data_IF_149238839495
#
_entry.id   IF_149238839495
#
_cell.length_a   1.000
_cell.length_b   1.000
_cell.length_c   1.000
_cell.angle_alpha   90.00
_cell.angle_beta   90.00
_cell.angle_gamma   90.00
#
_symmetry.space_group_name_H-M   'P 1'
#
loop_
_entity.id
_entity.type
_entity.pdbx_description
1 polymer ?
#
# COMPACT_ATOMS: atom_id res chain seq x y z
N UNK A 1 -18.42 9.68 -11.03
CA UNK A 1 -17.77 11.00 -10.45
C UNK A 1 -16.83 10.09 -9.10
N UNK A 2 -15.33 10.63 -9.02
CA UNK A 2 -14.74 10.50 -7.56
C UNK A 2 -13.82 11.58 -7.02
N UNK A 3 -13.86 11.64 -5.95
CA UNK A 3 -13.46 12.52 -5.03
C UNK A 3 -11.89 11.98 -4.62
N UNK A 4 -10.87 12.57 -4.80
CA UNK A 4 -9.47 12.44 -4.40
C UNK A 4 -8.89 13.28 -3.76
N UNK A 5 -8.14 12.43 -2.52
CA UNK A 5 -7.80 13.57 -1.36
C UNK A 5 -6.27 13.53 -1.33
N UNK A 6 -5.82 14.18 -1.29
CA UNK A 6 -3.91 14.00 -1.25
C UNK A 6 -3.25 14.44 0.08
N UNK A 7 -2.70 13.48 1.01
CA UNK A 7 -2.37 13.44 2.38
C UNK A 7 -0.90 13.65 2.22
N UNK A 8 -0.78 14.95 2.68
CA UNK A 8 1.04 15.64 2.34
C UNK A 8 1.70 14.95 3.86
N UNK A 9 2.49 14.89 3.88
CA UNK A 9 3.81 14.14 4.98
C UNK A 9 4.65 15.28 5.33
N UNK A 10 5.04 15.19 6.46
CA UNK A 10 6.16 15.99 7.07
C UNK A 10 7.42 16.15 6.34
N UNK A 11 7.89 16.94 6.49
CA UNK A 11 8.95 16.87 5.55
C UNK A 11 10.68 17.35 6.29
N UNK A 12 10.33 17.37 7.25
CA UNK A 12 11.67 17.53 8.22
C UNK A 12 12.22 16.35 8.55
N UNK A 13 13.32 16.47 8.51
CA UNK A 13 14.32 14.97 9.09
C UNK A 13 13.69 13.46 8.42
N UNK A 14 13.20 12.68 9.18
CA UNK A 14 13.07 11.61 9.09
C UNK A 14 11.12 11.87 9.21
N UNK A 15 10.38 12.61 9.43
CA UNK A 15 8.82 12.80 9.66
C UNK A 15 8.07 12.04 8.37
N UNK A 16 8.30 12.36 7.16
CA UNK A 16 7.88 11.13 6.13
C UNK A 16 8.01 9.33 6.46
N UNK A 17 8.89 9.56 7.16
CA UNK A 17 9.50 7.75 7.03
C UNK A 17 8.64 7.58 8.40
N UNK A 18 8.62 8.56 9.51
CA UNK A 18 7.96 7.68 10.76
C UNK A 18 6.80 7.70 10.35
N UNK A 19 5.72 8.60 9.64
CA UNK A 19 4.23 9.30 9.08
C UNK A 19 3.80 7.84 8.29
N UNK A 20 5.11 7.41 7.45
CA UNK A 20 4.25 6.46 6.44
C UNK A 20 4.86 4.90 6.48
N UNK A 21 5.42 4.79 7.81
CA UNK A 21 5.59 3.24 8.24
C UNK A 21 5.15 3.25 9.44
N UNK A 22 3.63 1.97 9.46
CA UNK A 22 3.31 1.58 9.96
C UNK A 22 3.47 0.57 11.34
N UNK A 23 4.76 0.32 11.51
CA UNK A 23 5.70 -0.51 12.12
C UNK A 23 6.97 0.11 12.43
N UNK A 24 6.93 0.17 13.52
CA UNK A 24 8.65 0.69 13.93
C UNK A 24 9.68 -0.47 13.66
N UNK A 25 10.48 0.23 12.72
CA UNK A 25 11.62 -1.10 11.83
C UNK A 25 13.01 -0.21 12.57
N UNK A 26 13.74 -1.09 13.56
CA UNK A 26 14.88 -0.96 13.73
C UNK A 26 16.05 -1.66 13.02
N UNK A 27 16.81 -0.53 12.37
CA UNK A 27 17.79 -1.25 11.58
C UNK A 27 17.73 -1.13 9.82
N UNK A 28 18.79 -1.88 9.31
CA UNK A 28 18.58 -1.99 7.66
C UNK A 28 18.79 -0.81 7.03
N UNK A 29 18.54 -0.61 5.45
CA UNK A 29 18.81 0.71 4.77
C UNK A 29 18.21 2.00 5.34
N UNK A 30 17.04 1.90 6.10
CA UNK A 30 15.78 2.86 5.86
C UNK A 30 16.61 3.15 7.83
N UNK A 31 17.52 2.91 8.15
CA UNK A 31 17.90 3.15 9.52
C UNK A 31 16.52 2.98 10.81
N UNK A 32 16.02 3.61 11.52
CA UNK A 32 15.03 3.94 12.43
C UNK A 32 13.98 4.26 12.04
N UNK A 33 12.78 4.08 11.99
CA UNK A 33 11.17 4.04 11.82
C UNK A 33 10.55 4.37 13.24
N UNK A 34 9.93 5.30 13.77
CA UNK A 34 9.17 5.30 14.91
C UNK A 34 7.61 4.38 14.93
N UNK A 35 7.49 4.65 13.39
CA UNK A 35 6.45 3.87 13.38
C UNK A 35 4.98 4.15 13.36
N UNK A 36 4.91 5.67 13.54
CA UNK A 36 3.41 6.40 13.69
C UNK A 36 2.45 6.24 12.40
N UNK A 37 2.77 5.38 11.67
CA UNK A 37 1.88 5.18 10.44
C UNK A 37 0.45 4.85 10.72
N UNK A 38 0.31 3.76 11.58
CA UNK A 38 -1.19 3.80 12.36
C UNK A 38 -1.94 4.46 13.06
N UNK A 39 -1.52 6.00 13.56
CA UNK A 39 -1.80 7.28 13.77
C UNK A 39 -2.23 7.95 12.61
N UNK A 40 -1.46 7.96 11.77
CA UNK A 40 -1.62 8.64 10.20
C UNK A 40 -2.50 8.19 10.09
N UNK A 41 -3.02 6.84 9.47
CA UNK A 41 -4.42 6.68 9.39
C UNK A 41 -5.68 6.29 10.19
N UNK A 42 -5.43 6.69 11.27
CA UNK A 42 -6.39 6.50 12.25
C UNK A 42 -7.10 8.28 12.17
N UNK A 43 -6.11 9.05 12.24
CA UNK A 43 -6.70 10.41 11.70
C UNK A 43 -6.95 10.59 10.64
N UNK A 44 -7.19 9.99 9.99
CA UNK A 44 -7.93 9.59 8.22
C UNK A 44 -8.91 9.71 8.15
N UNK A 45 -9.30 8.79 9.12
CA UNK A 45 -10.98 8.15 9.52
C UNK A 45 -11.40 8.66 10.67
N UNK A 46 -10.75 9.56 10.92
CA UNK A 46 -11.54 9.79 12.41
C UNK A 46 -12.07 10.78 12.31
N UNK A 47 -10.87 12.15 11.74
CA UNK A 47 -10.83 13.34 11.57
C UNK A 47 -11.10 14.17 9.84
N UNK A 48 -9.93 13.32 9.07
CA UNK A 48 -10.20 14.03 7.63
C UNK A 48 -11.35 13.74 6.99
N UNK A 49 -11.75 12.38 6.93
CA UNK A 49 -12.85 11.74 6.11
C UNK A 49 -14.55 12.55 7.05
N UNK A 50 -14.27 12.97 7.81
CA UNK A 50 -15.52 13.81 8.20
C UNK A 50 -15.65 14.70 7.90
N UNK A 51 -14.04 15.89 8.04
CA UNK A 51 -14.62 17.26 7.26
C UNK A 51 -14.53 16.68 5.67
N UNK A 52 -14.26 15.84 5.28
CA UNK A 52 -14.09 15.72 3.31
C UNK A 52 -15.91 15.21 3.08
N UNK A 53 -16.63 14.59 4.42
CA UNK A 53 -17.98 14.41 4.30
C UNK A 53 -19.07 15.60 4.83
N UNK A 54 -18.43 16.55 5.29
CA UNK A 54 -18.86 17.97 6.04
C UNK A 54 -19.36 18.78 4.47
N UNK A 55 -17.98 19.04 3.94
CA UNK A 55 -18.01 19.86 3.02
C UNK A 55 -18.24 19.03 1.07
N UNK A 56 -18.02 17.94 1.20
CA UNK A 56 -18.66 17.55 0.16
C UNK A 56 -19.23 16.42 -0.36
N UNK A 57 -20.15 16.64 -1.52
CA UNK A 57 -21.19 15.63 -1.22
C UNK A 57 -20.65 14.08 -1.55
N UNK A 58 -20.28 13.20 -0.41
CA UNK A 58 -19.85 11.96 -0.88
C UNK A 58 -20.84 10.59 -0.08
N UNK A 59 -20.50 9.47 -0.51
CA UNK A 59 -20.99 8.23 0.02
C UNK A 59 -19.93 7.35 1.09
N UNK A 60 -20.70 7.62 2.59
CA UNK A 60 -19.70 7.32 3.57
C UNK A 60 -19.44 5.82 3.64
N UNK A 61 -19.88 4.89 2.73
CA UNK A 61 -20.11 3.99 2.58
C UNK A 61 -18.31 3.17 2.70
N UNK A 62 -18.22 2.05 3.26
CA UNK A 62 -17.12 1.19 2.75
C UNK A 62 -16.53 1.06 1.61
N UNK A 63 -17.69 0.37 0.88
CA UNK A 63 -17.62 0.31 -0.57
C UNK A 63 -16.96 1.19 -1.54
N UNK A 64 -17.16 2.96 -1.16
CA UNK A 64 -16.92 3.54 -2.04
C UNK A 64 -15.70 4.38 -1.71
N UNK A 65 -15.15 3.25 -0.29
CA UNK A 65 -13.56 3.93 0.13
C UNK A 65 -12.83 3.30 -0.45
N UNK A 66 -11.45 3.68 -0.96
CA UNK A 66 -10.75 3.35 -1.38
C UNK A 66 -8.96 4.40 -0.78
N UNK A 67 -7.77 3.38 -0.88
CA UNK A 67 -7.19 4.37 -0.29
C UNK A 67 -5.70 3.50 -1.74
N UNK A 68 -4.90 4.53 -1.88
CA UNK A 68 -3.94 3.99 -2.76
C UNK A 68 -2.45 4.86 -2.38
N UNK A 69 -1.67 4.34 -2.87
CA UNK A 69 -0.14 4.91 -3.13
C UNK A 69 0.76 4.39 -3.51
N UNK A 70 2.26 4.91 -3.76
CA UNK A 70 3.45 4.53 -4.29
C UNK A 70 4.61 4.13 -2.96
N UNK A 71 5.60 3.46 -3.09
CA UNK A 71 6.53 3.19 -2.61
C UNK A 71 6.14 2.73 -0.89
N UNK A 72 6.50 4.04 -0.16
CA UNK A 72 6.14 4.07 1.32
C UNK A 72 4.34 4.40 1.69
N UNK A 73 3.98 5.23 0.49
CA UNK A 73 2.40 5.41 0.27
C UNK A 73 1.92 3.84 0.48
N UNK A 74 2.07 3.14 -0.65
CA UNK A 74 1.84 1.68 -1.37
C UNK A 74 1.92 0.67 0.25
N UNK A 75 2.62 0.75 0.96
CA UNK A 75 2.63 -0.05 2.21
C UNK A 75 1.53 0.47 2.92
N UNK A 76 1.69 1.43 3.63
CA UNK A 76 0.38 2.30 3.97
C UNK A 76 -0.71 2.08 3.47
N UNK A 77 -1.24 1.91 2.16
CA UNK A 77 -2.69 1.64 1.51
C UNK A 77 -2.68 0.26 1.78
N UNK A 78 -1.66 -0.69 2.03
CA UNK A 78 -1.91 -1.87 1.74
C UNK A 78 -2.36 -2.11 3.49
N UNK A 79 -1.34 -1.73 4.72
CA UNK A 79 -1.87 -1.49 6.02
C UNK A 79 -3.22 -0.92 6.43
N UNK A 80 -3.59 0.22 5.53
CA UNK A 80 -4.89 0.36 6.03
C UNK A 80 -5.82 -0.25 5.23
N UNK A 81 -6.19 -0.86 4.22
CA UNK A 81 -7.26 -1.88 3.51
C UNK A 81 -7.00 -3.66 4.82
N UNK A 82 -6.04 -3.48 5.23
CA UNK A 82 -5.83 -4.67 6.44
C UNK A 82 -6.50 -4.35 7.77
N UNK A 83 -6.18 -3.14 8.05
CA UNK A 83 -6.22 -3.11 9.46
C UNK A 83 -7.43 -2.09 9.93
N UNK A 84 -7.87 -1.59 8.59
CA UNK A 84 -8.76 -0.33 8.99
C UNK A 84 -9.74 -0.72 7.70
N UNK A 85 -9.97 -2.16 7.50
CA UNK A 85 -10.95 -2.86 6.54
C UNK A 85 -12.58 -2.40 6.88
N UNK A 86 -12.57 -2.59 7.98
CA UNK A 86 -14.30 -1.38 8.20
C UNK A 86 -13.94 -0.15 7.82
N UNK A 87 -13.00 0.15 7.00
CA UNK A 87 -13.63 1.66 6.49
C UNK A 87 -12.78 1.70 5.07
N UNK A 88 -11.63 1.12 4.61
CA UNK A 88 -11.61 0.72 3.35
C UNK A 88 -11.51 -0.81 2.42
N UNK A 89 -12.72 -0.71 1.50
CA UNK A 89 -12.74 -1.67 0.87
C UNK A 89 -11.70 -2.05 -0.41
N UNK A 90 -10.92 -1.10 -0.75
CA UNK A 90 -9.68 -1.35 -2.24
C UNK A 90 -8.50 -0.39 -1.91
N UNK A 91 -7.46 -1.10 -1.86
CA UNK A 91 -6.39 -0.31 -2.08
C UNK A 91 -5.58 -0.33 -3.22
N UNK A 92 -5.02 0.93 -3.69
CA UNK A 92 -3.72 0.58 -4.70
C UNK A 92 -2.95 0.18 -4.28
N UNK A 93 -1.72 -0.46 -4.27
CA UNK A 93 -0.38 -0.51 -3.46
C UNK A 93 0.51 -0.25 -4.63
N UNK A 94 1.42 0.80 -4.82
CA UNK A 94 2.20 0.69 -5.89
C UNK A 94 3.43 0.30 -5.50
N UNK A 95 4.76 0.13 -6.33
CA UNK A 95 5.60 -0.69 -6.11
C UNK A 95 5.96 -0.29 -4.38
N UNK A 96 5.54 -0.93 -3.45
CA UNK A 96 5.43 -0.73 -2.02
C UNK A 96 6.27 -1.25 -1.62
N UNK A 97 6.78 -0.63 -0.54
CA UNK A 97 8.28 -0.34 0.73
C UNK A 97 7.87 -1.87 1.04
N UNK A 98 7.60 -3.27 1.04
CA UNK A 98 6.94 -4.18 1.73
C UNK A 98 8.92 -4.49 2.66
N UNK A 99 9.60 -4.61 2.13
CA UNK A 99 11.06 -5.11 2.51
C UNK A 99 10.94 -4.84 4.04
N UNK A 100 10.45 -3.83 4.68
CA UNK A 100 10.74 -2.97 5.63
C UNK A 100 10.62 -3.93 6.79
N UNK A 101 8.76 -4.01 6.49
CA UNK A 101 7.73 -4.51 7.82
C UNK A 101 7.48 -5.75 7.21
N UNK A 102 7.93 -6.67 6.31
CA UNK A 102 7.18 -7.97 5.80
C UNK A 102 6.86 -8.69 6.65
N UNK A 103 7.49 -9.62 7.90
CA UNK A 103 7.13 -9.82 8.98
C UNK A 103 5.43 -9.26 9.97
N UNK A 104 5.46 -8.23 10.17
CA UNK A 104 4.65 -7.67 10.63
C UNK A 104 2.98 -7.78 9.29
N UNK A 105 3.59 -7.55 8.26
CA UNK A 105 2.27 -7.45 6.94
C UNK A 105 1.79 -8.80 6.80
N UNK A 106 2.66 -9.78 7.24
CA UNK A 106 2.07 -11.48 7.10
C UNK A 106 1.55 -11.64 8.66
N UNK A 107 1.37 -10.93 9.70
CA UNK A 107 0.97 -11.44 10.73
C UNK A 107 -0.27 -10.50 10.94
N UNK A 108 -0.51 -9.37 10.01
CA UNK A 108 -1.60 -8.44 10.18
C UNK A 108 -2.62 -8.95 9.15
N UNK A 109 -2.12 -9.51 7.61
CA UNK A 109 -3.03 -10.09 6.70
C UNK A 109 -3.66 -11.19 7.61
N UNK A 110 -2.82 -12.57 7.72
CA UNK A 110 -3.34 -13.38 9.07
C UNK A 110 -4.21 -13.02 10.29
N UNK A 111 -3.93 -11.86 10.74
CA UNK A 111 -4.66 -11.81 12.11
C UNK A 111 -6.16 -10.83 12.05
N UNK A 112 -6.19 -10.31 11.41
CA UNK A 112 -7.27 -9.22 11.11
C UNK A 112 -8.20 -9.52 10.19
N UNK A 113 -9.73 -9.54 10.51
CA UNK A 113 -10.73 -9.76 10.06
C UNK A 113 -10.30 -8.61 8.79
N UNK A 114 -10.75 -9.60 7.38
CA UNK A 114 -10.49 -9.08 6.23
C UNK A 114 -12.15 -9.45 5.74
N UNK A 115 -13.19 -8.14 5.03
CA UNK A 115 -14.01 -8.53 4.11
C UNK A 115 -13.77 -9.40 2.98
N UNK A 116 -14.63 -10.07 2.60
CA UNK A 116 -14.44 -10.70 1.19
C UNK A 116 -14.58 -10.07 -0.03
N UNK A 117 -15.38 -9.27 0.28
CA UNK A 117 -15.24 -7.80 -0.89
C UNK A 117 -14.58 -6.87 -0.73
N UNK A 118 -13.49 -7.02 -0.32
CA UNK A 118 -11.96 -6.32 -0.09
C UNK A 118 -11.42 -6.33 -1.69
N UNK A 119 -11.02 -5.51 -2.25
CA UNK A 119 -9.82 -5.63 -3.08
C UNK A 119 -8.72 -4.89 -3.58
N UNK A 120 -7.97 -5.19 -3.41
CA UNK A 120 -6.39 -5.30 -3.11
C UNK A 120 -5.86 -5.38 -5.11
N UNK A 121 -4.75 -3.78 -5.35
CA UNK A 121 -4.26 -4.10 -6.21
C UNK A 121 -2.56 -3.78 -6.05
N UNK A 122 -1.94 -4.78 -6.28
CA UNK A 122 -0.33 -4.68 -6.58
C UNK A 122 0.51 -4.55 -7.38
N UNK A 123 1.23 -3.71 -7.49
CA UNK A 123 1.90 -3.53 -8.87
C UNK A 123 3.47 -3.29 -8.50
N UNK A 124 4.71 -3.55 -9.19
CA UNK A 124 5.95 -3.13 -9.25
C UNK A 124 6.12 -3.35 -10.73
N UNK A 125 7.35 -2.65 -10.73
CA UNK A 125 8.63 -2.57 -11.80
C UNK A 125 9.80 -3.35 -12.10
N UNK A 126 9.81 -3.89 -13.15
CA UNK A 126 10.90 -5.64 -13.40
C UNK A 126 12.30 -4.96 -13.21
N UNK A 127 12.33 -3.08 -13.19
CA UNK A 127 14.00 -2.50 -13.11
C UNK A 127 13.99 -2.40 -11.50
N UNK A 128 13.00 -2.73 -10.47
CA UNK A 128 12.52 -2.16 -9.11
C UNK A 128 13.74 -3.52 -8.37
N UNK A 129 13.87 -4.73 -9.13
CA UNK A 129 14.61 -5.76 -8.50
C UNK A 129 15.49 -5.93 -8.45
N UNK A 130 16.81 -5.56 -7.29
CA UNK A 130 18.16 -5.66 -7.32
C UNK A 130 18.39 -7.35 -7.73
N UNK A 131 19.40 -7.10 -8.72
CA UNK A 131 20.26 -8.53 -9.43
C UNK A 131 19.42 -9.36 -10.05
N UNK A 132 18.59 -8.51 -10.87
CA UNK A 132 17.77 -9.00 -12.24
C UNK A 132 18.54 -7.86 -12.74
N UNK A 133 18.85 -9.17 -14.11
CA UNK A 133 19.59 -8.65 -15.43
C UNK A 133 18.88 -8.48 -16.73
N UNK A 134 17.89 -9.44 -16.84
CA UNK A 134 16.80 -9.46 -17.76
C UNK A 134 15.48 -8.57 -17.07
N UNK A 135 15.21 -7.49 -18.13
CA UNK A 135 13.83 -6.51 -17.28
C UNK A 135 13.43 -6.40 -18.63
N UNK A 136 13.39 -7.51 -19.11
CA UNK A 136 11.96 -7.47 -20.40
C UNK A 136 11.08 -8.54 -20.15
N UNK A 137 10.89 -9.40 -19.07
CA UNK A 137 9.98 -10.30 -18.26
C UNK A 137 10.30 -9.79 -17.05
N UNK A 138 9.41 -10.41 -16.20
CA UNK A 138 9.04 -10.67 -14.79
C UNK A 138 9.89 -11.71 -14.38
N UNK A 139 10.61 -11.72 -13.63
CA UNK A 139 11.66 -12.33 -12.78
C UNK A 139 10.62 -12.63 -11.80
N UNK A 140 10.18 -14.15 -11.55
CA UNK A 140 9.23 -14.56 -10.63
C UNK A 140 10.31 -15.13 -9.38
N UNK A 141 11.32 -15.45 -9.47
CA UNK A 141 12.36 -15.90 -8.52
C UNK A 141 12.81 -14.21 -7.74
N UNK A 142 12.55 -13.12 -8.40
CA UNK A 142 13.46 -11.80 -7.76
C UNK A 142 12.19 -11.59 -6.42
N UNK A 143 12.72 -10.93 -5.90
CA UNK A 143 12.60 -10.31 -4.32
C UNK A 143 11.31 -10.20 -4.46
N UNK A 144 11.11 -8.77 -5.34
CA UNK A 144 10.07 -7.51 -5.94
C UNK A 144 8.65 -9.12 -6.19
N UNK A 145 9.12 -9.46 -6.83
CA UNK A 145 7.57 -10.84 -7.29
C UNK A 145 7.35 -11.49 -6.22
N UNK A 146 8.28 -12.37 -5.54
CA UNK A 146 8.30 -13.16 -4.22
C UNK A 146 7.00 -12.47 -3.52
N UNK A 147 7.48 -11.50 -3.04
CA UNK A 147 6.44 -10.53 -1.89
C UNK A 147 5.33 -9.86 -2.25
N UNK A 148 4.79 -9.80 -3.60
CA UNK A 148 3.94 -8.85 -4.04
C UNK A 148 3.14 -10.30 -4.16
N UNK A 149 3.63 -11.53 -4.67
CA UNK A 149 2.72 -12.35 -4.85
C UNK A 149 2.12 -13.11 -3.68
N UNK A 150 3.30 -13.50 -2.68
CA UNK A 150 3.01 -14.08 -1.52
C UNK A 150 2.35 -13.59 -0.29
N UNK A 151 2.08 -12.07 -0.75
CA UNK A 151 0.95 -10.94 -0.05
C UNK A 151 -0.15 -11.17 -0.85
N UNK A 152 -0.35 -11.22 -2.15
CA UNK A 152 -1.92 -11.19 -2.95
C UNK A 152 -2.13 -13.01 -2.45
N UNK A 153 -1.10 -13.86 -2.14
CA UNK A 153 -1.93 -15.41 -2.07
C UNK A 153 -2.10 -15.38 -0.35
N UNK A 154 -1.99 -14.92 0.74
CA UNK A 154 -2.27 -14.14 1.57
C UNK A 154 -4.12 -13.77 1.55
N UNK A 155 -3.74 -12.76 1.09
CA UNK A 155 -5.17 -12.02 0.55
C UNK A 155 -6.36 -12.50 0.38
N UNK A 156 -6.00 -13.58 -1.12
CA UNK A 156 -6.92 -14.84 -1.76
C UNK A 156 -7.51 -15.56 -1.06
N UNK A 157 -6.49 -16.21 0.30
CA UNK A 157 -6.76 -17.43 1.36
C UNK A 157 -7.47 -16.63 2.12
N UNK A 158 -7.42 -15.57 2.66
CA UNK A 158 -8.69 -14.66 3.65
C UNK A 158 -9.67 -14.43 2.87
N UNK A 159 -9.84 -15.01 1.68
CA UNK A 159 -11.20 -14.17 1.10
C UNK A 159 -11.45 -13.15 -0.12
N UNK A 160 -10.44 -12.37 0.13
CA UNK A 160 -10.41 -11.04 -0.72
C UNK A 160 -9.62 -11.13 -1.89
N UNK A 161 -10.10 -10.46 -2.86
CA UNK A 161 -9.79 -10.13 -4.42
C UNK A 161 -8.50 -9.78 -4.21
N UNK A 162 -7.53 -10.19 -5.18
CA UNK A 162 -5.96 -9.20 -4.41
C UNK A 162 -5.32 -9.86 -6.30
N UNK A 163 -5.52 -8.40 -6.77
CA UNK A 163 -4.64 -8.71 -8.16
C UNK A 163 -3.10 -7.81 -8.02
N UNK A 164 -2.26 -8.89 -8.93
CA UNK A 164 -1.38 -8.25 -9.16
C UNK A 164 -0.64 -8.10 -10.74
N UNK A 165 0.39 -6.57 -10.80
CA UNK A 165 0.98 -6.40 -11.96
C UNK A 165 2.28 -6.12 -12.05
N UNK A 166 3.35 -6.72 -12.79
CA UNK A 166 4.23 -6.48 -13.20
C UNK A 166 4.82 -5.80 -14.47
N UNK A 167 4.66 -4.69 -14.27
CA UNK A 167 5.49 -3.43 -15.49
C UNK A 167 7.00 -3.78 -15.61
N UNK A 168 6.82 -4.66 -17.25
CA UNK A 168 7.93 -4.57 -18.00
C UNK A 168 8.75 -3.17 -17.95
N UNK A 169 9.99 -3.26 -17.63
CA UNK A 169 10.92 -2.00 -17.92
C UNK A 169 10.15 -1.26 -17.19
N UNK A 170 9.62 -0.88 -15.95
CA UNK A 170 9.07 -0.18 -14.97
C UNK A 170 10.43 -0.06 -13.78
N UNK A 171 10.43 1.22 -13.62
CA UNK A 171 10.64 1.67 -12.63
C UNK A 171 10.41 2.24 -11.23
N UNK A 172 11.08 2.53 -10.21
CA UNK A 172 10.73 3.11 -9.17
C UNK A 172 10.52 4.54 -9.29
N UNK A 173 9.51 4.97 -9.92
CA UNK A 173 9.44 5.90 -9.97
C UNK A 173 7.72 7.06 -10.31
N UNK A 174 7.39 7.82 -10.30
CA UNK A 174 6.24 8.85 -10.46
C UNK A 174 5.45 8.54 -11.81
N UNK A 175 6.47 8.41 -13.16
CA UNK A 175 6.03 8.47 -14.18
C UNK A 175 5.82 6.76 -14.84
N UNK A 176 6.49 5.75 -14.20
CA UNK A 176 5.56 4.53 -13.69
C UNK A 176 4.58 4.14 -13.10
N UNK A 177 4.54 4.44 -12.39
CA UNK A 177 3.63 4.09 -11.20
C UNK A 177 2.41 5.06 -11.64
N UNK A 178 2.51 6.24 -12.42
CA UNK A 178 1.18 6.38 -13.55
C UNK A 178 0.82 5.91 -14.26
N UNK A 179 1.61 4.61 -15.24
CA UNK A 179 1.04 3.65 -16.12
C UNK A 179 0.22 2.56 -15.49
N UNK A 180 1.18 2.20 -13.69
CA UNK A 180 0.99 1.05 -12.95
C UNK A 180 -0.76 1.14 -13.06
N UNK A 181 -1.22 2.12 -11.96
CA UNK A 181 -2.54 2.79 -11.68
C UNK A 181 -3.39 2.11 -12.78
N UNK A 182 -3.03 2.43 -14.03
CA UNK A 182 -4.54 2.63 -14.94
C UNK A 182 -4.87 1.04 -15.15
N UNK A 183 -4.13 0.18 -14.06
CA UNK A 183 -4.79 -1.62 -13.66
C UNK A 183 -5.49 -1.47 -12.46
N UNK A 184 -5.92 -0.21 -11.65
CA UNK A 184 -6.99 -0.24 -10.61
C UNK A 184 -8.14 0.22 -11.10
#
# INVERSE_FOLDING_TARGET
>A
NMIIVGIECGHEGEERLNEYCPYSVNGGFLGHAKGVGNDTVRWVVEELKEVIAREYRTYPFRECMAVAGSSMGGLMALFAVIRYNQWFSKAACLSSALGFCLPSIYHDVRSCPIDPDTRVYLSWGTREARGVTDHTREDKSSYMSRRNRSIANYLRARGATAQIFCQVGGQHCEADWGKQIQGF
#
